data_IF_817801005871
#
_entry.id   IF_817801005871
#
_cell.length_a   1.000
_cell.length_b   1.000
_cell.length_c   1.000
_cell.angle_alpha   90.00
_cell.angle_beta   90.00
_cell.angle_gamma   90.00
#
_symmetry.space_group_name_H-M   'P 1'
#
loop_
_entity.id
_entity.type
_entity.pdbx_description
1 polymer ?
#
# COMPACT_ATOMS: atom_id res chain seq x y z
N UNK A 1 -0.45 -5.81 -9.94
CA UNK A 1 -1.22 -6.54 -10.29
C UNK A 1 -2.14 -7.41 -10.20
N UNK A 2 -3.51 -7.27 -10.25
CA UNK A 2 -4.62 -8.50 -10.53
C UNK A 2 -5.70 -8.50 -11.06
N UNK A 3 -6.27 -9.44 -11.85
CA UNK A 3 -7.38 -9.12 -13.17
C UNK A 3 -8.63 -9.83 -12.21
N UNK A 4 -9.69 -9.01 -12.06
CA UNK A 4 -10.57 -9.45 -11.98
C UNK A 4 -11.64 -10.37 -12.62
N UNK A 5 -11.80 -11.46 -12.19
CA UNK A 5 -12.29 -12.81 -12.63
C UNK A 5 -13.85 -12.46 -12.86
N UNK A 6 -14.31 -12.40 -11.54
CA UNK A 6 -15.81 -12.19 -11.22
C UNK A 6 -16.29 -10.42 -11.27
N UNK A 7 -16.95 -9.96 -11.94
CA UNK A 7 -17.38 -8.19 -11.20
C UNK A 7 -18.13 -8.34 -10.06
N UNK A 8 -17.18 -7.71 -9.20
CA UNK A 8 -17.50 -7.46 -7.58
C UNK A 8 -17.48 -5.87 -7.07
N UNK A 9 -17.60 -5.77 -6.15
CA UNK A 9 -17.89 -4.35 -5.44
C UNK A 9 -16.71 -4.17 -4.70
N UNK A 10 -16.07 -3.09 -4.84
CA UNK A 10 -15.01 -2.46 -4.23
C UNK A 10 -15.37 -1.23 -3.31
N UNK A 11 -15.62 -0.93 -2.50
CA UNK A 11 -15.64 -0.08 -1.70
C UNK A 11 -17.51 0.39 -2.66
N UNK A 12 -17.47 1.81 -3.06
CA UNK A 12 -18.24 1.87 -3.67
C UNK A 12 -18.41 1.63 -5.49
N UNK A 13 -17.27 0.89 -5.51
CA UNK A 13 -16.89 1.10 -7.39
C UNK A 13 -17.57 -0.33 -7.34
N UNK A 14 -18.35 -0.28 -8.12
CA UNK A 14 -18.65 -2.06 -9.13
C UNK A 14 -17.55 -2.08 -9.98
N UNK A 15 -16.73 -2.72 -10.39
CA UNK A 15 -15.39 -3.02 -11.03
C UNK A 15 -15.99 -4.56 -12.06
N UNK A 16 -16.30 -4.50 -13.19
CA UNK A 16 -16.58 -5.29 -14.01
C UNK A 16 -15.10 -6.61 -14.25
N UNK A 17 -15.95 -7.80 -14.87
CA UNK A 17 -14.82 -8.73 -14.66
C UNK A 17 -13.49 -8.41 -15.86
N UNK A 18 -12.09 -9.02 -16.12
CA UNK A 18 -11.53 -8.16 -17.13
C UNK A 18 -10.68 -7.39 -16.76
N UNK A 19 -11.37 -6.37 -15.75
CA UNK A 19 -10.55 -4.79 -15.23
C UNK A 19 -9.18 -5.74 -14.82
N UNK A 20 -8.65 -4.84 -15.09
CA UNK A 20 -6.93 -5.09 -14.22
C UNK A 20 -6.58 -3.92 -13.18
N UNK A 21 -6.15 -4.53 -12.21
CA UNK A 21 -6.05 -3.52 -10.78
C UNK A 21 -4.54 -3.41 -10.60
N UNK A 22 -4.31 -2.43 -9.85
CA UNK A 22 -2.66 -2.25 -9.51
C UNK A 22 -2.64 -1.08 -8.20
N UNK A 23 -1.98 -1.91 -7.34
CA UNK A 23 -1.97 -0.86 -5.97
C UNK A 23 -0.35 -0.34 -6.40
N UNK A 24 -0.48 0.90 -6.55
CA UNK A 24 0.51 2.09 -6.80
C UNK A 24 1.45 2.08 -5.65
N UNK A 25 2.28 0.97 -5.11
CA UNK A 25 3.43 0.97 -3.89
C UNK A 25 4.37 1.88 -3.89
N UNK A 26 4.71 2.49 -5.17
CA UNK A 26 5.77 3.57 -4.86
C UNK A 26 4.99 4.92 -4.41
N UNK A 27 3.46 5.46 -5.31
CA UNK A 27 2.85 6.54 -4.60
C UNK A 27 2.67 6.28 -3.49
N UNK A 28 2.33 5.47 -2.61
CA UNK A 28 2.10 5.11 -1.47
C UNK A 28 2.89 5.31 -0.19
N UNK A 29 4.23 5.10 -0.88
CA UNK A 29 5.50 5.05 -0.15
C UNK A 29 6.00 6.03 0.09
N UNK A 30 5.85 7.44 -0.93
CA UNK A 30 6.08 8.34 -0.61
C UNK A 30 5.50 9.87 -0.75
N UNK A 31 4.12 9.03 -0.42
CA UNK A 31 2.66 10.39 -0.06
C UNK A 31 3.15 10.52 1.10
N UNK A 32 3.56 12.28 1.30
CA UNK A 32 3.43 13.29 2.37
C UNK A 32 2.68 12.82 3.10
N UNK A 33 1.29 12.80 3.05
CA UNK A 33 0.03 12.51 3.91
C UNK A 33 -0.08 11.93 4.52
N UNK A 34 1.27 10.53 4.31
CA UNK A 34 1.05 9.56 4.83
C UNK A 34 2.42 9.68 5.75
N UNK A 35 3.48 9.69 5.57
CA UNK A 35 5.08 9.83 5.54
C UNK A 35 5.62 10.69 6.05
N UNK A 36 5.08 11.97 5.73
CA UNK A 36 5.65 13.31 6.36
C UNK A 36 6.42 13.79 5.14
N UNK A 37 6.69 14.97 5.73
CA UNK A 37 7.40 16.12 4.22
C UNK A 37 8.80 15.33 3.90
N UNK A 38 9.22 14.21 4.62
CA UNK A 38 10.74 13.78 4.42
C UNK A 38 10.25 12.30 3.58
N UNK A 39 9.33 12.29 3.30
CA UNK A 39 8.47 11.12 1.98
C UNK A 39 9.55 10.80 1.36
N UNK A 40 10.24 11.56 0.80
CA UNK A 40 11.11 11.35 -0.42
C UNK A 40 12.73 11.28 0.03
N UNK A 41 12.88 11.35 1.44
CA UNK A 41 14.34 10.98 1.90
C UNK A 41 14.72 9.86 2.65
N UNK A 42 15.65 9.37 2.51
CA UNK A 42 16.11 8.34 3.03
C UNK A 42 16.25 8.82 4.26
N UNK A 43 15.17 8.42 5.29
CA UNK A 43 14.95 8.36 6.34
C UNK A 43 15.06 7.42 7.31
N UNK A 44 15.97 6.56 7.58
CA UNK A 44 15.56 5.14 8.37
C UNK A 44 15.27 5.19 10.10
N UNK A 45 15.61 6.08 10.61
CA UNK A 45 15.28 6.57 11.97
C UNK A 45 13.52 6.88 12.20
N UNK A 46 13.07 6.89 11.30
CA UNK A 46 11.59 6.90 11.08
C UNK A 46 11.07 5.78 11.73
N UNK A 47 11.57 4.60 11.69
CA UNK A 47 11.17 3.28 11.94
C UNK A 47 11.97 3.35 13.49
N UNK A 48 12.45 3.80 13.57
CA UNK A 48 12.65 3.70 15.31
C UNK A 48 11.61 3.44 16.21
N UNK A 49 10.60 3.82 16.28
CA UNK A 49 9.29 3.35 16.66
C UNK A 49 8.39 2.38 16.26
N UNK A 50 8.71 1.46 15.19
CA UNK A 50 8.02 0.85 14.34
C UNK A 50 7.32 1.06 13.55
N UNK A 51 6.84 0.64 12.89
CA UNK A 51 5.95 0.76 11.61
C UNK A 51 4.90 1.12 11.81
N UNK A 52 3.88 0.97 13.15
CA UNK A 52 3.10 1.78 13.29
C UNK A 52 2.70 3.22 13.66
N UNK A 53 3.68 3.35 14.22
CA UNK A 53 4.44 4.94 14.13
C UNK A 53 5.07 5.48 13.36
N UNK A 54 5.57 4.88 12.41
CA UNK A 54 6.02 5.26 10.95
C UNK A 54 4.87 6.01 10.10
N UNK A 55 3.86 5.05 10.53
CA UNK A 55 2.74 5.00 9.25
C UNK A 55 1.47 5.84 9.82
N UNK A 56 1.10 6.14 11.14
CA UNK A 56 -0.04 6.87 11.46
C UNK A 56 -0.76 5.71 11.95
N UNK A 57 -0.55 4.34 12.22
CA UNK A 57 -1.25 3.21 12.33
C UNK A 57 -1.90 3.07 10.59
N UNK A 58 -1.74 3.36 10.09
CA UNK A 58 -2.14 2.90 8.29
C UNK A 58 -1.49 1.52 7.74
N UNK A 59 -1.93 1.31 6.99
CA UNK A 59 -1.98 -0.01 5.99
C UNK A 59 -1.30 0.19 5.29
N UNK A 60 -0.09 0.80 4.69
CA UNK A 60 0.64 2.00 4.17
C UNK A 60 1.93 1.11 3.59
N UNK A 61 2.91 0.75 4.57
CA UNK A 61 3.96 0.10 4.41
C UNK A 61 3.96 -1.47 4.48
N UNK A 62 3.95 -1.87 2.95
CA UNK A 62 3.56 -2.58 2.13
C UNK A 62 4.57 -2.57 1.27
N UNK A 63 5.63 -2.97 1.60
CA UNK A 63 7.35 -3.33 0.84
C UNK A 63 7.38 -4.65 0.00
N UNK A 64 6.21 -5.85 0.93
CA UNK A 64 6.65 -6.71 0.43
C UNK A 64 5.28 -7.35 0.07
N UNK A 65 4.47 -7.01 0.05
CA UNK A 65 2.94 -6.90 -0.23
C UNK A 65 2.34 -7.26 1.17
N UNK A 66 0.94 -7.65 1.19
CA UNK A 66 0.23 -8.31 2.22
C UNK A 66 -0.23 -9.27 1.90
N UNK A 67 -1.19 -10.02 3.08
CA UNK A 67 -2.04 -10.73 3.45
C UNK A 67 -1.83 -12.13 2.63
N UNK A 68 -3.00 -12.91 2.00
CA UNK A 68 -2.39 -14.47 1.27
C UNK A 68 -1.18 -14.52 0.48
N UNK A 69 -1.23 -13.52 -0.02
CA UNK A 69 0.18 -13.09 -1.43
C UNK A 69 1.24 -12.20 -1.21
N UNK A 70 1.68 -12.15 0.38
CA UNK A 70 2.93 -11.41 0.94
C UNK A 70 3.92 -12.35 0.62
N UNK A 71 5.36 -11.66 0.25
CA UNK A 71 6.47 -12.22 -0.23
C UNK A 71 7.00 -12.99 0.99
N UNK A 72 7.58 -14.28 0.72
CA UNK A 72 8.24 -15.48 1.79
C UNK A 72 8.87 -15.22 2.20
N UNK A 73 9.65 -14.87 1.63
CA UNK A 73 11.53 -14.53 1.97
C UNK A 73 12.29 -14.06 0.92
#
# INVERSE_FOLDING_TARGET
MRTVHKTTKLGDLQVPTGVVLLVPMILIHHDPEIWGDDAKEFNPERFSEGVPKATQNKLCFLPFGWGPRTCIG
#
